data_IF_205624081017
#
_entry.id   IF_205624081017
#
_cell.length_a   1.000
_cell.length_b   1.000
_cell.length_c   1.000
_cell.angle_alpha   90.00
_cell.angle_beta   90.00
_cell.angle_gamma   90.00
#
_symmetry.space_group_name_H-M   'P 1'
#
loop_
_entity.id
_entity.type
_entity.pdbx_description
1 polymer ?
#
# COMPACT_ATOMS: atom_id res chain seq x y z
N UNK A 1 -22.98 -17.74 -11.89
CA UNK A 1 -22.25 -17.20 -12.98
C UNK A 1 -21.79 -16.51 -13.70
N UNK A 2 -20.26 -16.13 -13.86
CA UNK A 2 -19.88 -14.74 -13.96
C UNK A 2 -20.38 -14.04 -15.09
N UNK A 3 -21.37 -12.80 -15.04
CA UNK A 3 -21.95 -12.24 -16.44
C UNK A 3 -21.21 -11.75 -17.17
N UNK A 4 -20.80 -12.42 -18.07
CA UNK A 4 -20.12 -11.68 -19.76
C UNK A 4 -21.02 -10.51 -20.25
N UNK A 5 -19.93 -9.35 -20.60
CA UNK A 5 -20.31 -8.24 -21.68
C UNK A 5 -19.78 -8.35 -22.50
N UNK A 6 -20.12 -8.04 -23.93
CA UNK A 6 -19.41 -7.64 -25.12
C UNK A 6 -18.92 -6.14 -24.55
N UNK A 7 -18.03 -5.40 -25.47
CA UNK A 7 -17.30 -4.77 -25.37
C UNK A 7 -16.50 -4.32 -27.12
N UNK A 8 -16.81 -3.76 -27.32
CA UNK A 8 -16.55 -2.92 -28.86
C UNK A 8 -15.22 -2.17 -28.54
N UNK A 9 -14.16 -2.16 -29.20
CA UNK A 9 -12.78 -1.27 -29.13
C UNK A 9 -13.11 0.00 -29.97
N UNK A 10 -13.14 1.18 -29.77
CA UNK A 10 -13.26 2.25 -29.85
C UNK A 10 -12.07 3.17 -31.51
N UNK A 11 -11.20 2.13 -31.32
CA UNK A 11 -10.32 2.38 -32.12
C UNK A 11 -10.22 1.44 -33.33
N UNK A 12 -10.20 0.43 -33.13
CA UNK A 12 -10.01 -0.99 -34.00
C UNK A 12 -11.46 -1.52 -34.48
N UNK A 13 -12.85 -1.25 -33.12
CA UNK A 13 -14.05 -1.54 -33.79
C UNK A 13 -14.12 -2.81 -34.08
N UNK A 14 -12.92 -3.90 -33.31
CA UNK A 14 -12.91 -5.35 -32.81
C UNK A 14 -14.47 -5.67 -31.51
N UNK A 15 -14.78 -6.81 -31.30
CA UNK A 15 -15.91 -7.24 -30.29
C UNK A 15 -15.16 -8.18 -29.72
N UNK A 16 -15.28 -8.01 -28.36
CA UNK A 16 -14.91 -8.53 -27.22
C UNK A 16 -15.63 -9.13 -26.38
N UNK A 17 -15.13 -9.85 -25.71
CA UNK A 17 -15.89 -9.83 -24.31
C UNK A 17 -15.23 -9.76 -22.87
N UNK A 18 -16.22 -9.50 -21.96
CA UNK A 18 -15.69 -9.31 -20.71
C UNK A 18 -16.17 -9.10 -19.60
N UNK A 19 -15.92 -10.61 -18.97
CA UNK A 19 -15.95 -10.86 -17.53
C UNK A 19 -15.26 -9.92 -16.13
N UNK A 20 -16.30 -9.91 -15.28
CA UNK A 20 -15.45 -8.78 -14.33
C UNK A 20 -14.84 -9.32 -13.19
N UNK A 21 -13.53 -9.19 -12.88
CA UNK A 21 -13.44 -9.94 -11.47
C UNK A 21 -13.61 -9.83 -10.44
N UNK A 22 -14.39 -10.99 -9.46
CA UNK A 22 -14.54 -10.92 -8.49
C UNK A 22 -13.65 -10.72 -6.89
N UNK A 23 -13.69 -10.07 -5.87
CA UNK A 23 -13.20 -10.06 -5.34
C UNK A 23 -13.28 -10.41 -3.87
N UNK A 24 -12.50 -10.53 -2.84
CA UNK A 24 -13.78 -10.99 -1.78
C UNK A 24 -13.96 -9.93 -1.02
N UNK A 25 -15.25 -9.53 -0.26
CA UNK A 25 -15.86 -8.93 0.87
C UNK A 25 -15.26 -9.67 2.55
N UNK A 26 -14.75 -8.69 2.76
CA UNK A 26 -14.93 -9.26 4.65
C UNK A 26 -16.27 -10.07 4.78
N UNK A 27 -16.70 -9.71 4.29
CA UNK A 27 -18.32 -10.85 4.97
C UNK A 27 -18.88 -12.09 4.35
N UNK A 28 -17.06 -12.41 3.39
CA UNK A 28 -16.91 -13.84 2.93
C UNK A 28 -17.74 -13.70 1.10
N UNK A 29 -18.90 -12.81 0.85
CA UNK A 29 -19.11 -12.52 -0.15
C UNK A 29 -18.26 -12.35 -1.72
N UNK A 30 -18.32 -12.88 -2.62
CA UNK A 30 -17.71 -12.33 -3.92
C UNK A 30 -18.46 -11.00 -4.17
N UNK A 31 -17.30 -9.63 -4.40
CA UNK A 31 -18.09 -8.65 -5.39
C UNK A 31 -17.06 -8.20 -6.23
N UNK A 32 -18.36 -7.94 -7.20
CA UNK A 32 -17.75 -7.90 -8.65
C UNK A 32 -18.04 -6.46 -8.87
N UNK A 33 -17.70 -5.19 -9.63
CA UNK A 33 -17.69 -3.86 -10.33
C UNK A 33 -18.86 -4.53 -11.31
N UNK A 34 -20.08 -3.41 -11.25
CA UNK A 34 -21.51 -3.71 -11.77
C UNK A 34 -21.42 -3.00 -13.07
N UNK A 35 -20.62 -3.97 -14.33
CA UNK A 35 -20.65 -3.38 -15.62
C UNK A 35 -22.08 -3.15 -16.09
N UNK A 36 -21.75 -2.09 -17.14
CA UNK A 36 -22.89 -1.53 -17.87
C UNK A 36 -22.97 -2.26 -18.77
N UNK A 37 -23.73 -3.02 -19.87
CA UNK A 37 -23.65 -3.53 -21.11
C UNK A 37 -24.26 -2.76 -22.32
N UNK A 38 -24.99 -1.82 -22.11
CA UNK A 38 -24.99 -0.47 -23.06
C UNK A 38 -24.18 0.47 -22.90
N UNK A 39 -22.88 0.87 -22.19
CA UNK A 39 -21.99 1.60 -21.88
C UNK A 39 -20.80 2.04 -22.99
N UNK A 40 -20.58 2.66 -23.61
CA UNK A 40 -19.26 2.80 -24.50
C UNK A 40 -17.78 2.87 -23.69
N UNK A 41 -17.14 1.50 -24.33
CA UNK A 41 -15.74 1.38 -23.66
C UNK A 41 -14.65 2.72 -24.11
N UNK A 42 -14.26 3.69 -23.08
CA UNK A 42 -13.46 4.50 -23.56
C UNK A 42 -12.21 3.96 -23.31
N UNK A 43 -10.78 4.62 -24.64
CA UNK A 43 -9.88 4.42 -24.77
C UNK A 43 -8.92 4.55 -23.05
N UNK A 44 -8.01 4.74 -22.44
CA UNK A 44 -7.20 5.12 -21.27
C UNK A 44 -5.95 5.88 -22.26
N UNK A 45 -5.75 6.47 -22.45
CA UNK A 45 -5.19 8.25 -22.98
C UNK A 45 -4.22 8.24 -21.20
N UNK A 46 -4.75 8.27 -20.60
CA UNK A 46 -4.10 8.76 -19.54
C UNK A 46 -4.20 7.58 -17.78
N UNK A 47 -3.37 8.08 -17.23
CA UNK A 47 -3.48 7.23 -15.97
C UNK A 47 -3.38 8.25 -14.66
N UNK A 48 -4.62 8.45 -14.28
CA UNK A 48 -4.64 9.19 -13.24
C UNK A 48 -5.00 8.20 -11.57
N UNK A 49 -4.06 8.35 -10.49
CA UNK A 49 -5.05 7.40 -9.48
C UNK A 49 -5.91 7.26 -9.12
N UNK A 50 -6.26 8.54 -9.02
CA UNK A 50 -8.13 8.51 -8.95
C UNK A 50 -9.19 8.25 -9.75
N UNK A 51 -8.60 7.93 -11.02
CA UNK A 51 -9.53 7.51 -12.17
C UNK A 51 -9.24 5.78 -12.57
N UNK A 52 -8.35 4.66 -11.72
CA UNK A 52 -7.90 3.87 -11.34
C UNK A 52 -8.94 2.91 -10.57
N UNK A 53 -9.51 3.69 -9.60
CA UNK A 53 -10.45 2.78 -8.52
C UNK A 53 -11.94 3.42 -9.02
N UNK A 54 -12.90 2.25 -8.34
CA UNK A 54 -14.11 2.16 -8.30
C UNK A 54 -14.92 1.43 -6.99
N UNK A 55 -15.52 2.22 -6.79
CA UNK A 55 -16.18 2.25 -5.18
C UNK A 55 -17.39 1.12 -5.36
N UNK A 56 -17.77 0.08 -4.89
CA UNK A 56 -18.43 -1.43 -5.00
C UNK A 56 -19.45 -1.47 -3.93
N UNK A 57 -20.28 -1.56 -3.73
CA UNK A 57 -21.03 -1.86 -2.45
C UNK A 57 -21.46 -3.28 -2.51
N UNK A 58 -21.08 -4.38 -1.46
CA UNK A 58 -21.45 -5.42 -1.21
C UNK A 58 -23.03 -5.86 -1.36
N UNK A 59 -23.35 -6.38 -2.40
CA UNK A 59 -24.80 -6.98 -1.98
C UNK A 59 -25.56 -7.73 -0.83
N UNK A 60 -24.62 -7.78 0.04
CA UNK A 60 -25.13 -8.94 1.50
C UNK A 60 -24.92 -7.79 2.46
N UNK A 61 -23.51 -6.82 2.87
CA UNK A 61 -23.23 -6.30 4.02
C UNK A 61 -23.21 -4.68 3.45
N UNK A 62 -23.94 -4.16 2.50
CA UNK A 62 -23.93 -2.83 2.03
C UNK A 62 -22.57 -2.05 1.92
N UNK A 63 -21.45 -2.51 2.80
CA UNK A 63 -19.78 -2.18 2.63
C UNK A 63 -19.34 -1.89 1.59
N UNK A 64 -19.16 -0.71 1.09
CA UNK A 64 -18.27 0.24 0.28
C UNK A 64 -16.84 0.16 0.21
N UNK A 65 -16.50 -0.61 -0.66
CA UNK A 65 -14.85 -0.31 -0.68
C UNK A 65 -14.53 -0.24 -2.06
N UNK A 66 -13.09 -0.05 -2.27
CA UNK A 66 -12.49 0.66 -3.44
C UNK A 66 -12.07 -0.85 -4.05
N UNK A 67 -12.37 -0.74 -5.38
CA UNK A 67 -11.48 -1.69 -6.26
C UNK A 67 -10.88 -1.35 -7.48
N UNK A 68 -10.21 -2.18 -8.02
CA UNK A 68 -9.51 -1.65 -9.33
C UNK A 68 -10.55 -1.67 -10.48
N UNK A 69 -10.34 -0.60 -11.08
CA UNK A 69 -11.42 -0.57 -12.30
C UNK A 69 -10.98 -1.22 -13.46
N UNK A 70 -11.98 -1.83 -13.67
CA UNK A 70 -11.95 -3.13 -14.80
C UNK A 70 -11.57 -2.24 -16.27
N UNK A 71 -10.54 -3.07 -16.64
CA UNK A 71 -9.98 -2.89 -18.12
C UNK A 71 -9.58 -4.01 -18.83
N UNK A 72 -9.48 -3.64 -20.32
CA UNK A 72 -9.36 -4.54 -21.20
C UNK A 72 -8.35 -4.39 -22.15
N UNK A 73 -7.58 -5.19 -22.52
CA UNK A 73 -6.14 -4.72 -23.49
C UNK A 73 -7.05 -5.62 -24.89
N UNK A 74 -7.30 -4.01 -26.00
CA UNK A 74 -7.48 -5.07 -27.60
C UNK A 74 -6.32 -5.29 -27.62
N UNK A 75 -5.90 -6.76 -28.79
CA UNK A 75 -4.76 -6.65 -29.60
C UNK A 75 -4.24 -5.60 -30.59
N UNK A 76 -4.90 -4.92 -30.64
CA UNK A 76 -4.83 -3.43 -31.91
C UNK A 76 -3.65 -2.41 -30.73
N UNK A 77 -3.69 -2.44 -29.35
CA UNK A 77 -2.82 -2.03 -28.67
C UNK A 77 -3.35 -0.94 -27.73
N UNK A 78 -4.99 -0.95 -28.10
CA UNK A 78 -5.48 -0.11 -26.86
C UNK A 78 -5.63 -0.69 -25.52
N UNK A 79 -6.08 0.06 -24.46
CA UNK A 79 -6.16 -0.57 -23.08
C UNK A 79 -7.60 0.63 -23.21
N UNK A 80 -9.03 -0.20 -22.65
CA UNK A 80 -10.20 0.04 -22.93
C UNK A 80 -10.42 0.23 -21.30
N UNK A 81 -11.12 0.96 -20.76
CA UNK A 81 -12.14 1.30 -19.76
C UNK A 81 -13.17 0.62 -19.80
N UNK A 82 -13.46 -0.31 -18.90
CA UNK A 82 -15.21 -1.07 -19.30
C UNK A 82 -15.75 0.21 -18.47
N UNK A 83 -17.37 0.15 -19.03
CA UNK A 83 -18.37 0.88 -18.69
C UNK A 83 -18.97 0.55 -17.05
N UNK A 84 -18.91 0.93 -16.43
CA UNK A 84 -19.81 0.55 -15.12
C UNK A 84 -21.01 1.13 -15.07
N UNK A 85 -22.17 0.32 -14.27
CA UNK A 85 -23.57 1.35 -14.02
C UNK A 85 -22.79 2.30 -12.82
N UNK A 86 -23.74 3.34 -13.45
CA UNK A 86 -23.17 4.52 -12.16
C UNK A 86 -24.45 4.28 -11.16
N UNK A 87 -24.55 4.94 -9.73
CA UNK A 87 -25.42 4.91 -8.76
C UNK A 87 -26.35 5.14 -9.79
N UNK A 88 -27.50 4.72 -9.95
CA UNK A 88 -28.69 5.63 -10.61
C UNK A 88 -29.23 7.05 -9.94
N UNK A 89 -28.97 7.76 -10.79
CA UNK A 89 -29.41 9.18 -10.32
C UNK A 89 -31.46 8.86 -10.81
N UNK A 90 -31.60 8.46 -9.19
CA UNK A 90 -32.65 8.69 -8.95
C UNK A 90 -33.52 9.09 -7.78
N UNK A 91 -33.90 10.07 -7.66
CA UNK A 91 -34.68 11.09 -6.65
C UNK A 91 -33.89 11.90 -5.16
N UNK A 92 -34.15 12.65 -4.73
CA UNK A 92 -33.86 13.36 -3.74
C UNK A 92 -33.52 12.77 -2.19
N UNK A 93 -33.57 12.77 -1.13
CA UNK A 93 -32.92 12.02 0.04
C UNK A 93 -34.27 12.81 0.79
N UNK A 94 -35.30 11.47 0.85
CA UNK A 94 -36.76 11.39 1.87
C UNK A 94 -35.92 11.45 2.97
N UNK A 95 -36.11 11.97 4.22
CA UNK A 95 -35.45 12.16 5.28
C UNK A 95 -35.83 10.57 6.01
N UNK A 96 -34.63 10.09 6.64
CA UNK A 96 -35.35 9.34 7.51
C UNK A 96 -35.53 9.44 8.37
N UNK A 97 -36.59 8.28 9.11
CA UNK A 97 -36.53 8.40 10.65
C UNK A 97 -35.87 8.05 11.22
N UNK A 98 -35.73 8.93 13.00
CA UNK A 98 -34.75 8.41 13.50
C UNK A 98 -35.17 7.59 14.01
N UNK A 99 -34.48 6.42 13.72
CA UNK A 99 -34.33 4.84 14.74
C UNK A 99 -33.04 5.11 15.71
N UNK A 100 -33.20 5.13 17.23
CA UNK A 100 -32.66 4.98 18.23
C UNK A 100 -31.55 4.14 17.98
N UNK A 101 -29.68 4.56 18.43
CA UNK A 101 -28.89 3.47 17.97
C UNK A 101 -29.00 2.82 18.87
N UNK A 102 -29.25 1.54 18.58
CA UNK A 102 -28.76 -0.23 19.27
C UNK A 102 -27.38 0.15 19.24
N UNK A 103 -26.72 0.15 20.43
CA UNK A 103 -25.02 0.11 20.59
C UNK A 103 -24.38 -0.91 19.83
N UNK A 104 -23.60 -0.07 19.10
CA UNK A 104 -22.84 -1.39 18.17
C UNK A 104 -21.46 -1.26 18.79
N UNK A 105 -21.13 -2.46 19.05
CA UNK A 105 -19.83 -2.70 19.62
C UNK A 105 -18.83 -1.96 18.50
N UNK A 106 -18.32 -0.78 19.43
CA UNK A 106 -16.79 -0.18 18.72
C UNK A 106 -16.35 -0.82 18.47
N UNK A 107 -15.63 -1.04 16.96
CA UNK A 107 -14.23 -1.82 17.24
C UNK A 107 -13.40 -1.50 17.80
N UNK A 108 -12.58 -2.29 18.69
CA UNK A 108 -11.65 -2.06 20.00
C UNK A 108 -10.41 -0.35 18.87
N UNK A 109 -11.00 0.38 19.55
CA UNK A 109 -10.30 1.31 19.36
C UNK A 109 -8.70 1.34 19.71
N UNK A 110 -7.98 0.65 20.60
CA UNK A 110 -7.05 0.93 20.53
C UNK A 110 -5.79 -0.20 19.94
N UNK A 111 -5.05 -0.03 19.19
CA UNK A 111 -4.09 -1.22 18.99
C UNK A 111 -3.68 -1.52 20.55
N UNK A 112 -3.80 -2.44 20.99
CA UNK A 112 -3.19 -3.51 21.91
C UNK A 112 -1.91 -2.62 22.02
N UNK A 113 -1.32 -2.40 23.67
CA UNK A 113 -0.37 -1.69 23.67
C UNK A 113 0.50 -2.49 23.35
N UNK A 114 1.43 -2.05 22.54
CA UNK A 114 2.92 -2.42 22.01
C UNK A 114 3.37 -2.83 23.12
N UNK A 115 4.19 -4.16 23.94
CA UNK A 115 5.02 -3.96 25.25
C UNK A 115 6.20 -3.40 24.72
N UNK A 116 7.13 -2.67 25.40
CA UNK A 116 8.16 -1.84 25.43
C UNK A 116 8.99 -2.72 24.40
N UNK A 117 9.73 -2.20 23.45
CA UNK A 117 10.71 -2.52 22.89
C UNK A 117 11.77 -2.66 24.06
N UNK A 118 12.27 -4.19 23.53
CA UNK A 118 13.96 -4.30 24.35
C UNK A 118 14.93 -4.65 23.97
N UNK A 119 15.99 -3.45 23.74
CA UNK A 119 17.52 -3.40 22.85
C UNK A 119 18.32 -4.10 23.36
N UNK A 120 19.13 -4.34 22.30
CA UNK A 120 20.46 -4.94 22.04
C UNK A 120 21.68 -3.89 21.37
N UNK A 121 22.48 -4.23 22.72
CA UNK A 121 23.71 -3.22 22.56
C UNK A 121 24.55 -4.10 20.75
N UNK A 122 24.86 -2.75 20.45
CA UNK A 122 25.24 -3.27 18.88
C UNK A 122 26.96 -3.11 19.15
N UNK A 123 27.69 -4.07 18.84
CA UNK A 123 28.91 -4.49 18.44
C UNK A 123 29.77 -4.80 17.44
N UNK A 124 28.90 -4.70 16.71
CA UNK A 124 29.26 -5.29 15.13
C UNK A 124 28.15 -4.99 14.34
N UNK A 125 28.60 -4.80 12.83
CA UNK A 125 27.69 -4.66 11.93
C UNK A 125 26.33 -5.93 11.96
N UNK A 126 26.67 -7.26 11.84
CA UNK A 126 25.25 -8.01 12.21
C UNK A 126 24.70 -7.98 13.18
N UNK A 127 25.23 -7.08 14.43
CA UNK A 127 24.27 -6.92 15.29
C UNK A 127 23.56 -5.64 14.96
N UNK A 128 23.53 -4.51 14.29
CA UNK A 128 22.97 -3.39 13.91
C UNK A 128 22.22 -3.78 12.93
N UNK A 129 22.01 -4.53 12.05
CA UNK A 129 21.45 -5.59 11.48
C UNK A 129 20.15 -6.43 11.97
N UNK A 130 20.30 -7.33 13.20
CA UNK A 130 19.78 -8.15 13.99
C UNK A 130 18.80 -7.12 14.92
N UNK A 131 19.64 -5.72 15.48
CA UNK A 131 18.72 -4.97 16.17
C UNK A 131 17.37 -3.89 15.38
N UNK A 132 17.86 -4.20 14.21
CA UNK A 132 16.60 -3.36 13.48
C UNK A 132 15.31 -4.23 12.86
N UNK A 133 16.03 -5.78 12.43
CA UNK A 133 15.33 -6.96 12.52
C UNK A 133 14.16 -7.19 13.79
N UNK A 134 14.96 -6.90 14.53
CA UNK A 134 13.96 -6.75 16.25
C UNK A 134 13.21 -6.05 16.48
N UNK A 135 13.86 -4.80 16.04
CA UNK A 135 12.58 -3.57 16.19
C UNK A 135 11.71 -3.77 15.14
N UNK A 136 11.92 -4.11 13.58
CA UNK A 136 10.22 -4.09 12.90
C UNK A 136 9.65 -5.38 13.14
N UNK A 137 10.47 -6.81 13.83
CA UNK A 137 9.00 -7.29 14.39
C UNK A 137 8.37 -7.03 15.90
N UNK A 138 9.11 -6.17 16.25
CA UNK A 138 8.33 -5.09 17.41
C UNK A 138 7.23 -4.32 16.20
N UNK A 139 7.89 -3.52 15.82
CA UNK A 139 6.37 -2.87 14.99
C UNK A 139 5.58 -3.53 14.42
N UNK A 140 5.46 -4.80 14.34
CA UNK A 140 4.32 -5.76 14.09
C UNK A 140 4.61 -6.56 12.61
N UNK A 141 6.08 -6.42 11.39
CA UNK A 141 6.30 -6.99 10.38
C UNK A 141 7.06 -8.34 10.53
N UNK A 142 5.78 -9.24 10.16
CA UNK A 142 6.51 -10.87 10.34
C UNK A 142 7.43 -11.03 9.38
N UNK A 143 8.04 -12.53 9.63
CA UNK A 143 8.91 -13.20 8.81
C UNK A 143 10.41 -12.72 7.92
N UNK A 144 11.01 -12.06 8.82
CA UNK A 144 11.78 -10.89 8.14
C UNK A 144 12.71 -12.03 8.00
N UNK A 145 13.75 -11.67 6.85
CA UNK A 145 14.55 -12.43 6.20
C UNK A 145 15.39 -11.21 5.31
N UNK A 146 16.92 -12.23 5.34
CA UNK A 146 17.64 -11.29 4.18
C UNK A 146 17.10 -10.86 3.19
N UNK A 147 16.97 -9.53 2.33
CA UNK A 147 16.46 -9.71 1.05
C UNK A 147 17.02 -10.29 -0.29
N UNK A 148 16.86 -10.82 -1.26
CA UNK A 148 17.32 -11.44 -2.45
C UNK A 148 17.70 -10.71 -3.01
N UNK A 149 17.31 -9.20 -3.36
CA UNK A 149 17.93 -8.40 -4.38
C UNK A 149 19.12 -7.81 -4.04
N UNK A 150 20.24 -7.23 -4.55
CA UNK A 150 21.45 -6.42 -4.07
C UNK A 150 20.47 -4.96 -3.88
N UNK A 151 21.44 -4.59 -2.80
CA UNK A 151 21.17 -2.94 -2.60
C UNK A 151 22.40 -2.21 -2.72
N UNK A 152 22.24 -0.97 -3.24
CA UNK A 152 23.17 -0.30 -3.84
C UNK A 152 24.19 0.15 -2.34
N UNK A 153 23.82 0.59 -1.00
CA UNK A 153 24.45 0.63 0.30
C UNK A 153 23.68 -0.50 0.95
N UNK A 154 24.20 -0.59 2.19
CA UNK A 154 23.89 -1.74 3.50
C UNK A 154 23.97 -2.73 3.37
N UNK A 155 22.44 -3.19 3.85
CA UNK A 155 22.11 -4.82 3.96
C UNK A 155 20.46 -4.81 3.74
N UNK A 156 19.99 -5.10 2.94
CA UNK A 156 18.49 -5.25 2.51
C UNK A 156 17.69 -6.42 3.36
N UNK A 157 16.76 -6.01 3.71
CA UNK A 157 15.80 -7.09 5.26
C UNK A 157 14.54 -7.12 4.15
N UNK A 158 13.69 -7.82 4.12
CA UNK A 158 12.34 -7.61 3.10
C UNK A 158 11.62 -9.06 4.45
N UNK A 159 10.37 -8.77 4.10
CA UNK A 159 9.05 -9.08 5.03
C UNK A 159 8.02 -8.51 4.14
N UNK A 160 6.85 -9.59 4.55
CA UNK A 160 5.35 -9.51 3.73
C UNK A 160 4.81 -7.35 3.95
N UNK A 161 5.13 -7.17 3.03
CA UNK A 161 4.55 -5.83 2.49
C UNK A 161 5.99 -4.68 3.00
N UNK A 162 6.97 -5.43 3.29
CA UNK A 162 7.87 -4.53 3.92
C UNK A 162 9.47 -4.63 3.14
N UNK A 163 9.92 -3.51 2.60
CA UNK A 163 11.57 -3.66 2.38
C UNK A 163 12.25 -2.42 2.93
N UNK A 164 13.57 -3.03 3.81
CA UNK A 164 14.13 -2.28 4.21
C UNK A 164 15.64 -2.56 4.08
N UNK A 165 16.31 -1.28 4.41
CA UNK A 165 17.75 -1.13 4.37
C UNK A 165 18.10 -0.45 5.57
N UNK A 166 19.56 -1.67 5.92
CA UNK A 166 20.37 -1.30 7.12
C UNK A 166 21.37 -0.63 6.71
N UNK A 167 22.06 0.20 6.82
CA UNK A 167 23.43 0.80 6.84
C UNK A 167 24.57 0.82 8.11
N UNK A 168 24.78 -0.06 8.24
CA UNK A 168 25.52 -0.66 9.72
C UNK A 168 27.11 0.26 9.40
N UNK A 169 27.37 1.15 8.86
CA UNK A 169 28.90 1.63 8.83
C UNK A 169 28.28 3.06 9.18
N UNK A 170 29.81 3.76 9.24
CA UNK A 170 29.76 5.21 9.70
C UNK A 170 29.78 5.71 8.37
N UNK A 171 29.10 5.55 7.33
CA UNK A 171 29.08 5.98 5.84
C UNK A 171 27.53 7.03 5.87
N UNK A 172 27.65 7.85 6.21
CA UNK A 172 26.29 9.11 5.77
C UNK A 172 25.36 8.74 4.80
N UNK A 173 24.35 8.67 5.07
CA UNK A 173 23.13 7.99 4.05
C UNK A 173 22.95 9.82 3.18
N UNK A 174 23.00 9.31 1.59
CA UNK A 174 23.02 10.33 0.64
C UNK A 174 21.75 10.16 0.25
N UNK A 175 20.67 11.02 -0.68
CA UNK A 175 20.09 11.58 -1.18
C UNK A 175 19.39 9.86 -2.54
N UNK A 176 20.69 9.71 -3.10
CA UNK A 176 20.74 8.42 -3.64
C UNK A 176 19.95 7.39 -3.08
N UNK A 177 20.86 7.39 -2.30
CA UNK A 177 20.47 5.71 -1.00
C UNK A 177 18.93 5.88 -0.88
N UNK A 178 18.11 7.16 -0.43
CA UNK A 178 16.72 7.14 0.04
C UNK A 178 16.32 6.74 -1.25
N UNK A 179 16.42 7.86 -2.85
CA UNK A 179 15.54 7.53 -3.76
C UNK A 179 15.69 6.01 -4.10
N UNK A 180 16.93 5.36 -4.23
CA UNK A 180 17.21 3.71 -4.62
C UNK A 180 16.09 3.36 -3.81
N UNK A 181 16.26 3.02 -2.61
CA UNK A 181 15.00 1.98 -1.60
C UNK A 181 13.86 2.22 -2.03
N UNK A 182 12.94 4.14 -2.14
CA UNK A 182 12.32 4.29 -2.58
C UNK A 182 11.15 3.61 -3.89
N UNK A 183 11.88 3.68 -4.94
CA UNK A 183 12.05 3.03 -6.53
C UNK A 183 12.07 1.51 -6.52
N UNK A 184 12.82 1.05 -5.58
CA UNK A 184 12.31 -0.09 -4.96
C UNK A 184 11.21 -0.79 -4.52
N UNK A 185 11.13 -0.18 -3.41
CA UNK A 185 9.90 -0.04 -2.86
C UNK A 185 8.65 -0.40 -3.39
N UNK A 186 8.75 1.17 -4.30
CA UNK A 186 7.52 1.35 -5.32
C UNK A 186 7.11 0.33 -6.89
N UNK A 187 8.41 -0.17 -7.12
CA UNK A 187 8.01 -1.35 -8.16
C UNK A 187 7.72 -2.57 -7.72
N UNK A 188 8.11 -2.56 -6.27
CA UNK A 188 7.42 -3.90 -5.57
C UNK A 188 6.26 -3.85 -4.89
N UNK A 189 5.56 -2.55 -4.78
CA UNK A 189 4.30 -2.62 -3.99
C UNK A 189 4.31 -3.10 -2.62
N UNK A 190 5.49 -2.52 -2.28
CA UNK A 190 5.75 -2.78 -0.47
C UNK A 190 6.49 -1.20 0.14
N UNK A 191 5.52 -0.77 1.57
CA UNK A 191 6.19 0.12 2.54
C UNK A 191 7.73 -0.30 2.77
N UNK A 192 8.76 0.64 2.33
CA UNK A 192 9.86 0.56 3.29
C UNK A 192 10.86 1.59 4.28
N UNK A 193 11.97 1.09 4.22
CA UNK A 193 12.34 1.81 5.95
C UNK A 193 13.75 1.95 5.70
N UNK A 194 14.44 3.21 5.75
CA UNK A 194 15.62 3.07 5.85
C UNK A 194 16.39 3.09 7.11
N UNK A 195 17.25 2.39 7.74
CA UNK A 195 17.99 2.90 9.13
C UNK A 195 19.72 2.69 8.72
N UNK A 196 20.24 3.25 9.45
CA UNK A 196 21.59 3.74 9.53
C UNK A 196 21.94 3.75 10.90
N UNK A 197 23.58 3.80 10.63
CA UNK A 197 24.25 4.41 12.68
C UNK A 197 24.71 5.52 12.17
N UNK A 198 25.28 6.39 11.03
CA UNK A 198 25.86 7.45 10.94
C UNK A 198 25.19 8.43 10.69
N UNK A 199 23.64 8.26 10.38
CA UNK A 199 22.56 9.33 10.37
C UNK A 199 22.50 9.29 8.50
N UNK A 200 22.10 11.06 8.42
CA UNK A 200 21.69 11.14 7.17
C UNK A 200 21.99 12.25 6.71
N UNK A 201 22.41 12.48 5.27
CA UNK A 201 23.27 13.83 5.29
C UNK A 201 21.41 14.98 4.90
N UNK A 202 21.57 16.09 5.02
CA UNK A 202 20.70 16.71 5.06
C UNK A 202 19.54 17.10 4.01
N UNK A 203 19.86 17.16 3.09
CA UNK A 203 19.45 16.56 1.45
C UNK A 203 18.53 14.96 1.51
N UNK A 204 19.36 14.23 1.97
CA UNK A 204 18.43 13.12 2.26
C UNK A 204 17.37 12.43 3.29
N UNK A 205 17.75 13.79 4.00
CA UNK A 205 16.50 13.89 4.80
C UNK A 205 15.18 14.39 4.74
N UNK A 206 15.70 15.59 3.97
CA UNK A 206 14.30 16.75 3.28
C UNK A 206 13.79 15.59 2.43
N UNK A 207 15.09 14.94 1.18
CA UNK A 207 14.08 13.88 0.07
C UNK A 207 12.91 12.77 0.70
N UNK A 208 13.45 12.29 1.95
CA UNK A 208 12.65 11.21 2.71
C UNK A 208 11.49 12.03 3.19
N UNK A 209 11.44 12.55 3.82
CA UNK A 209 10.10 13.55 3.53
C UNK A 209 9.42 13.82 2.90
N UNK A 210 10.06 14.71 1.67
CA UNK A 210 9.11 14.38 0.15
C UNK A 210 8.80 13.28 -0.13
N UNK A 211 9.41 11.78 0.16
CA UNK A 211 8.45 10.62 -0.73
C UNK A 211 8.13 10.21 0.37
N UNK A 212 8.03 10.36 1.88
CA UNK A 212 7.33 9.55 2.90
C UNK A 212 8.19 8.31 2.94
N UNK A 213 9.28 8.41 3.07
CA UNK A 213 10.14 7.09 3.70
C UNK A 213 10.65 7.61 4.98
N UNK A 214 9.60 6.85 5.79
CA UNK A 214 10.41 6.61 7.32
C UNK A 214 11.86 6.05 7.11
N UNK A 215 12.40 7.03 8.38
CA UNK A 215 14.24 6.96 8.27
C UNK A 215 14.18 6.81 10.12
N UNK A 216 15.40 5.74 10.38
CA UNK A 216 15.58 5.84 11.55
C UNK A 216 17.19 5.49 12.03
N UNK A 217 17.66 6.28 12.98
CA UNK A 217 19.12 6.20 13.33
C UNK A 217 18.87 5.50 14.71
N UNK A 218 20.03 4.30 14.78
CA UNK A 218 19.59 3.14 15.68
C UNK A 218 21.40 3.44 16.28
N UNK A 219 21.23 4.22 17.72
CA UNK A 219 22.71 3.86 18.37
C UNK A 219 23.31 2.82 18.68
N UNK A 220 24.49 2.75 19.47
CA UNK A 220 24.87 1.45 20.23
C UNK A 220 24.60 0.88 20.91
N UNK A 221 23.69 1.38 21.40
CA UNK A 221 22.23 0.79 22.90
C UNK A 221 21.67 0.35 22.14
N UNK A 222 21.54 0.02 20.60
CA UNK A 222 20.49 -0.55 19.68
C UNK A 222 19.07 -0.12 19.86
N UNK A 223 18.75 0.47 20.07
CA UNK A 223 17.12 1.52 20.22
C UNK A 223 17.42 2.36 18.95
N UNK A 224 16.65 2.33 17.67
CA UNK A 224 16.02 2.54 16.33
C UNK A 224 15.34 3.99 16.93
N UNK A 225 15.85 5.07 16.94
CA UNK A 225 15.07 6.16 16.67
C UNK A 225 14.98 7.16 15.71
N UNK A 226 13.18 7.21 15.35
CA UNK A 226 12.66 7.95 14.22
C UNK A 226 14.04 9.81 13.87
N UNK A 227 14.06 9.47 12.64
CA UNK A 227 15.19 10.60 12.20
C UNK A 227 14.05 11.70 11.30
N UNK A 228 12.81 10.97 11.42
CA UNK A 228 11.80 12.07 10.78
C UNK A 228 10.34 11.72 10.55
N UNK A 229 9.91 12.16 10.43
CA UNK A 229 7.92 12.36 10.64
C UNK A 229 7.24 11.01 10.10
N UNK A 230 7.85 10.74 8.96
CA UNK A 230 7.53 9.34 8.41
C UNK A 230 7.92 8.17 9.62
N UNK A 231 9.02 8.29 10.16
CA UNK A 231 9.65 7.04 10.79
C UNK A 231 8.77 7.48 12.30
N UNK A 232 8.20 8.76 12.65
CA UNK A 232 7.52 8.77 13.82
C UNK A 232 5.97 8.04 13.44
N UNK A 233 5.36 8.16 12.50
CA UNK A 233 3.93 8.03 12.03
C UNK A 233 3.87 6.23 12.10
N UNK A 234 5.51 5.44 11.78
CA UNK A 234 5.08 4.40 11.77
C UNK A 234 5.56 3.75 12.91
N UNK A 235 5.92 4.49 13.96
CA UNK A 235 6.25 3.80 15.42
C UNK A 235 4.82 3.68 15.84
N UNK A 236 3.67 4.75 16.08
CA UNK A 236 2.49 5.27 16.31
C UNK A 236 1.86 4.42 15.37
N UNK A 237 1.70 3.90 14.72
CA UNK A 237 1.41 3.03 13.55
C UNK A 237 1.07 1.50 13.52
N UNK A 238 2.60 1.19 13.83
CA UNK A 238 3.30 -0.01 13.58
C UNK A 238 2.64 -0.55 11.84
N UNK A 239 3.14 -1.75 11.53
CA UNK A 239 2.52 -2.38 10.32
C UNK A 239 1.53 -2.30 9.78
#
# INVERSE_FOLDING_TARGET
>A
MAESVPVRCPVCRRDHQFTATAYPCPCGEPVAPPLDPGGAPEEVTDRAWSADWVTVPCRACARADDWPRPELGCPCGAVLRIPLRGPGQGAPPVAAPSVRPAHIPLPATAPTPRPAFRPMAIRTARDAVTATALYLRWLGFREIRRATWPVPSGVGLAAEGLFAVVEPTVRVTSVRDVECLWLTALSESVTCVYVTLAGYGDGARERADSLGVPLFVVDLAGVPQPANGAGEELVVGGA
#
